data_IF_910046468477
#
_entry.id   IF_910046468477
#
_cell.length_a   1.000
_cell.length_b   1.000
_cell.length_c   1.000
_cell.angle_alpha   90.00
_cell.angle_beta   90.00
_cell.angle_gamma   90.00
#
_symmetry.space_group_name_H-M   'P 1'
#
loop_
_entity.id
_entity.type
_entity.pdbx_description
1 polymer ?
#
# COMPACT_ATOMS: atom_id res chain seq x y z
N UNK A 1 -3.80 13.54 1.68
CA UNK A 1 -3.77 12.92 3.01
C UNK A 1 -2.72 13.52 3.65
N UNK A 2 -2.99 13.50 5.08
CA UNK A 2 -1.54 14.08 5.71
C UNK A 2 -1.37 13.72 6.99
N UNK A 3 -1.47 12.36 7.06
CA UNK A 3 -1.00 11.39 8.11
C UNK A 3 -1.23 9.85 7.32
N UNK A 4 -0.39 9.27 7.43
CA UNK A 4 -0.68 8.05 6.75
C UNK A 4 0.15 6.73 7.26
N UNK A 5 -0.63 5.91 7.80
CA UNK A 5 -0.04 4.37 8.62
C UNK A 5 -0.66 3.77 8.07
N UNK A 6 0.26 2.50 8.68
CA UNK A 6 -0.17 1.33 8.02
C UNK A 6 -0.52 0.34 9.37
N UNK A 7 -0.92 -0.88 9.81
CA UNK A 7 -0.68 -1.77 10.48
C UNK A 7 0.83 -2.82 9.89
N UNK A 8 1.29 -3.68 10.93
CA UNK A 8 1.91 -4.00 10.50
C UNK A 8 1.76 -5.60 9.40
N UNK A 9 0.56 -5.66 9.55
CA UNK A 9 -0.44 -6.64 8.84
C UNK A 9 -0.82 -5.68 7.60
N UNK A 10 -0.31 -4.41 7.51
CA UNK A 10 -1.21 -3.68 6.08
C UNK A 10 -0.14 -4.08 4.92
N UNK A 11 -1.05 -4.92 3.70
CA UNK A 11 -0.46 -5.06 2.26
C UNK A 11 -0.46 -3.83 2.13
N UNK A 12 0.64 -3.59 0.58
CA UNK A 12 0.54 -1.88 -0.14
C UNK A 12 0.94 -2.40 -1.25
N UNK A 13 0.38 -2.97 -2.31
CA UNK A 13 0.98 -3.21 -3.55
C UNK A 13 -0.15 -2.55 -4.63
N UNK A 14 -0.11 -2.95 -5.73
CA UNK A 14 -0.19 -2.12 -7.06
C UNK A 14 -1.30 -3.20 -7.03
N UNK A 15 -1.11 -4.15 -7.41
CA UNK A 15 -2.33 -5.61 -7.48
C UNK A 15 -1.70 -6.40 -6.50
N UNK A 16 -3.06 -7.32 -6.38
CA UNK A 16 -2.47 -8.30 -5.50
C UNK A 16 -1.30 -9.49 -6.24
N UNK A 17 -1.07 -10.26 -5.45
CA UNK A 17 0.17 -11.16 -5.40
C UNK A 17 0.13 -11.97 -6.59
N UNK A 18 -1.08 -12.82 -6.70
CA UNK A 18 -1.30 -13.73 -7.60
C UNK A 18 -1.86 -12.72 -8.69
N UNK A 19 -2.54 -11.90 -9.34
CA UNK A 19 -2.13 -11.42 -10.69
C UNK A 19 -0.96 -10.54 -11.12
N UNK A 20 0.41 -9.97 -9.87
CA UNK A 20 1.28 -9.68 -10.40
C UNK A 20 2.23 -11.04 -10.67
N UNK A 21 2.71 -11.87 -9.88
CA UNK A 21 3.26 -12.70 -10.48
C UNK A 21 2.84 -13.41 -11.85
N UNK A 22 1.66 -13.93 -12.23
CA UNK A 22 1.08 -14.46 -13.48
C UNK A 22 1.12 -13.33 -14.58
N UNK A 23 1.44 -11.43 -14.43
CA UNK A 23 1.90 -11.19 -15.30
C UNK A 23 3.37 -10.76 -15.89
N UNK A 24 3.64 -10.76 -14.47
CA UNK A 24 5.30 -10.45 -14.60
C UNK A 24 6.09 -12.15 -14.79
N UNK A 25 5.81 -13.09 -14.30
CA UNK A 25 6.49 -14.48 -14.75
C UNK A 25 5.78 -14.83 -15.51
N UNK A 26 5.01 -14.46 -16.10
CA UNK A 26 4.35 -15.36 -17.15
C UNK A 26 4.92 -16.14 -18.36
N UNK A 27 6.51 -15.88 -18.72
CA UNK A 27 7.27 -16.77 -19.65
C UNK A 27 7.95 -17.47 -18.82
N UNK A 28 8.12 -17.66 -17.81
CA UNK A 28 8.93 -18.29 -16.59
C UNK A 28 7.59 -19.35 -16.22
N UNK A 29 6.40 -19.38 -15.93
CA UNK A 29 5.51 -20.08 -15.50
C UNK A 29 5.27 -20.77 -16.66
N UNK A 30 5.15 -20.55 -18.53
CA UNK A 30 4.77 -21.30 -19.21
C UNK A 30 5.56 -22.13 -20.01
N UNK A 31 7.18 -22.19 -19.17
CA UNK A 31 8.41 -22.75 -19.77
C UNK A 31 8.61 -23.65 -18.21
N UNK A 32 7.85 -23.53 -17.46
CA UNK A 32 7.92 -24.51 -16.34
C UNK A 32 7.19 -26.13 -16.27
N UNK A 33 8.27 -27.07 -15.84
CA UNK A 33 7.90 -28.55 -15.96
C UNK A 33 6.69 -28.41 -15.12
N UNK A 34 6.96 -28.08 -13.69
CA UNK A 34 5.87 -27.49 -12.82
C UNK A 34 5.41 -26.50 -12.37
N UNK A 35 4.67 -25.93 -13.27
CA UNK A 35 3.77 -24.43 -12.85
C UNK A 35 3.56 -24.18 -11.45
N UNK A 36 2.89 -25.25 -11.03
CA UNK A 36 1.93 -25.06 -9.63
C UNK A 36 2.97 -24.13 -8.88
N UNK A 37 4.64 -25.27 -8.61
CA UNK A 37 5.36 -25.30 -7.86
C UNK A 37 6.03 -23.92 -8.00
N UNK A 38 6.91 -23.82 -9.27
CA UNK A 38 7.14 -22.20 -9.33
C UNK A 38 6.55 -21.27 -9.14
N UNK A 39 4.98 -21.21 -9.50
CA UNK A 39 3.90 -20.14 -9.32
C UNK A 39 3.86 -19.83 -7.51
N UNK A 40 3.70 -20.95 -6.62
CA UNK A 40 4.03 -20.84 -5.24
C UNK A 40 4.87 -20.23 -4.73
N UNK A 41 6.18 -20.73 -5.07
CA UNK A 41 7.63 -20.08 -5.19
C UNK A 41 7.66 -18.68 -5.31
N UNK A 42 6.96 -17.89 -6.53
CA UNK A 42 7.41 -16.59 -6.59
C UNK A 42 6.27 -15.72 -6.01
N UNK A 43 5.24 -16.63 -5.57
CA UNK A 43 4.09 -15.75 -5.04
C UNK A 43 4.71 -15.77 -3.28
N UNK A 44 5.46 -16.45 -2.67
CA UNK A 44 6.14 -16.29 -1.93
C UNK A 44 6.86 -15.20 -1.37
N UNK A 45 7.73 -15.49 -3.08
CA UNK A 45 8.78 -14.00 -3.02
C UNK A 45 8.30 -12.74 -3.26
N UNK A 46 7.32 -12.76 -3.99
CA UNK A 46 6.75 -11.41 -4.47
C UNK A 46 5.73 -11.01 -2.75
N UNK A 47 5.14 -11.62 -2.11
CA UNK A 47 4.22 -11.39 -0.68
C UNK A 47 5.78 -11.19 0.19
N UNK A 48 6.91 -11.27 0.10
CA UNK A 48 8.18 -11.40 1.01
C UNK A 48 8.40 -10.21 0.45
N UNK A 49 8.55 -9.76 -0.59
CA UNK A 49 9.14 -8.46 -1.04
C UNK A 49 8.47 -7.33 -0.64
N UNK A 50 6.78 -7.55 -1.55
CA UNK A 50 5.98 -6.25 -1.68
C UNK A 50 5.04 -5.96 -0.74
N UNK A 51 4.41 -7.31 0.01
CA UNK A 51 3.78 -7.72 1.20
C UNK A 51 4.13 -6.38 2.02
N UNK A 52 5.39 -6.40 2.59
CA UNK A 52 5.60 -5.55 3.86
C UNK A 52 5.13 -4.53 3.95
N UNK A 53 4.78 -3.29 4.49
CA UNK A 53 4.66 -2.34 4.93
C UNK A 53 5.64 -1.30 4.89
N UNK A 54 6.67 -2.14 5.51
CA UNK A 54 7.84 -0.93 5.65
C UNK A 54 8.67 -0.93 4.45
N UNK A 55 8.39 -1.59 3.14
CA UNK A 55 8.84 -1.05 1.89
C UNK A 55 7.85 0.01 1.25
N UNK A 56 6.53 0.69 1.98
CA UNK A 56 5.84 1.61 1.61
C UNK A 56 6.43 2.59 2.63
N UNK A 57 6.63 2.13 4.04
CA UNK A 57 7.30 3.32 5.00
C UNK A 57 8.79 3.60 4.50
N UNK A 58 9.67 2.94 3.78
CA UNK A 58 10.78 2.87 3.47
C UNK A 58 10.95 4.30 2.34
N UNK A 59 10.04 4.08 1.39
CA UNK A 59 9.86 4.79 0.41
C UNK A 59 8.93 6.28 0.85
N UNK A 60 9.00 6.84 1.87
CA UNK A 60 7.76 8.13 2.20
C UNK A 60 6.49 8.09 2.27
N UNK A 61 5.75 7.03 1.49
CA UNK A 61 4.50 6.59 1.42
C UNK A 61 3.79 6.41 2.72
N UNK A 62 4.38 5.89 3.90
CA UNK A 62 3.59 6.10 4.78
C UNK A 62 4.61 6.94 6.49
N UNK A 63 3.92 7.50 6.93
CA UNK A 63 4.40 8.11 7.94
C UNK A 63 5.66 6.97 9.10
N UNK A 64 4.50 6.17 9.23
CA UNK A 64 4.66 4.96 10.93
C UNK A 64 4.14 3.74 9.90
N UNK A 65 4.26 2.44 10.58
CA UNK A 65 3.73 1.54 10.85
C UNK A 65 3.78 1.17 12.14
N UNK A 66 2.32 1.19 12.65
CA UNK A 66 2.14 1.05 14.06
C UNK A 66 1.48 -0.45 14.61
N UNK A 67 1.54 -0.54 15.99
CA UNK A 67 0.47 -1.68 16.23
C UNK A 67 -1.07 -1.20 15.83
N UNK A 68 -1.85 -2.07 16.38
CA UNK A 68 -3.46 -1.58 16.03
C UNK A 68 -3.76 -1.22 17.62
N UNK A 69 -3.74 -1.30 18.54
CA UNK A 69 -3.53 -0.81 19.83
C UNK A 69 -3.87 0.27 19.80
N UNK A 70 -2.63 1.06 19.37
CA UNK A 70 -1.82 2.31 19.31
C UNK A 70 -2.48 3.22 18.58
N UNK A 71 -3.21 3.12 17.34
CA UNK A 71 -4.45 3.75 16.27
C UNK A 71 -4.85 4.58 16.88
N UNK A 72 -5.78 4.39 18.28
CA UNK A 72 -6.42 5.77 18.88
C UNK A 72 -5.82 6.46 19.56
N UNK A 73 -4.10 6.49 19.81
CA UNK A 73 -3.61 6.94 20.33
C UNK A 73 -2.56 8.64 18.93
N UNK A 74 -1.82 7.44 18.55
CA UNK A 74 -1.82 8.06 16.83
C UNK A 74 -2.47 9.34 16.45
N UNK A 75 -3.74 8.63 16.18
CA UNK A 75 -5.11 9.22 15.76
C UNK A 75 -5.25 10.35 16.34
N UNK A 76 -5.67 10.59 17.84
CA UNK A 76 -5.71 12.15 18.20
C UNK A 76 -4.49 12.60 18.22
N UNK A 77 -3.41 12.42 18.28
CA UNK A 77 -2.35 13.37 18.37
C UNK A 77 -1.80 13.71 16.42
N UNK A 78 -2.06 13.08 15.30
CA UNK A 78 -2.01 13.39 14.59
C UNK A 78 -3.14 14.60 13.93
N UNK A 79 -4.34 14.41 14.61
CA UNK A 79 -5.62 15.64 14.37
C UNK A 79 -5.50 16.61 15.45
N UNK A 80 -4.45 16.86 16.33
CA UNK A 80 -4.28 18.15 17.29
C UNK A 80 -4.01 19.12 16.51
N UNK A 81 -2.59 19.07 15.62
CA UNK A 81 -1.98 20.47 14.33
C UNK A 81 -3.05 20.50 13.47
N UNK A 82 -3.62 19.34 12.91
CA UNK A 82 -4.47 19.32 11.48
C UNK A 82 -6.10 20.28 12.17
N UNK A 83 -6.33 20.04 13.34
CA UNK A 83 -7.20 20.81 13.33
C UNK A 83 -7.37 22.79 12.62
N UNK A 84 -5.84 23.32 13.04
CA UNK A 84 -5.90 24.66 12.40
C UNK A 84 -5.43 24.55 10.61
N UNK A 85 -5.13 23.25 10.34
CA UNK A 85 -5.21 23.47 8.88
C UNK A 85 -5.74 23.91 7.98
N UNK A 86 -5.59 24.91 7.35
CA UNK A 86 -6.16 25.46 6.08
C UNK A 86 -5.16 25.31 5.00
N UNK A 87 -5.77 25.28 3.41
CA UNK A 87 -5.44 24.46 2.22
C UNK A 87 -6.07 25.69 1.26
N UNK A 88 -5.21 26.31 0.57
CA UNK A 88 -5.89 27.00 -0.24
C UNK A 88 -6.19 25.75 -1.70
N UNK A 89 -7.47 26.41 -2.70
CA UNK A 89 -8.02 25.90 -3.72
C UNK A 89 -7.92 26.42 -4.85
N UNK A 90 -7.80 26.38 -6.19
CA UNK A 90 -7.71 27.18 -7.02
C UNK A 90 -9.50 28.18 -7.33
N UNK A 91 -9.67 29.25 -7.87
CA UNK A 91 -11.00 29.68 -7.86
C UNK A 91 -11.81 28.97 -9.06
N UNK A 92 -12.74 28.55 -8.71
CA UNK A 92 -13.57 28.12 -9.44
C UNK A 92 -14.89 28.14 -9.11
N UNK A 93 -16.20 28.28 -10.32
CA UNK A 93 -17.30 28.11 -9.76
C UNK A 93 -18.04 26.67 -9.15
N UNK A 94 -17.52 25.63 -9.71
CA UNK A 94 -17.51 24.36 -9.03
C UNK A 94 -16.55 23.49 -9.69
N UNK A 95 -16.72 22.11 -9.69
CA UNK A 95 -16.09 21.40 -9.79
C UNK A 95 -17.01 20.77 -10.73
N UNK A 96 -16.06 19.44 -11.87
CA UNK A 96 -16.92 18.85 -12.92
C UNK A 96 -16.16 17.61 -12.35
N UNK A 97 -16.88 16.68 -11.51
CA UNK A 97 -16.86 15.45 -11.20
C UNK A 97 -17.74 14.62 -11.57
N UNK A 98 -17.21 13.48 -11.84
CA UNK A 98 -17.53 12.39 -13.13
C UNK A 98 -18.96 11.56 -12.37
N UNK A 99 -20.19 11.86 -13.81
CA UNK A 99 -21.28 11.57 -13.14
C UNK A 99 -21.83 10.37 -13.61
#
# INVERSE_FOLDING_TARGET
SDYNVAWPGGELAVMGADGAVNIIHRKELSEAEDRESVHSELMEEYQGKFGDPYAAARNGWLDDVIEPVETRKKLIQALRPLMSKREWVPPKKHGNIPL
#
